data_IF_290078410433
#
_entry.id   IF_290078410433
#
_cell.length_a   1.000
_cell.length_b   1.000
_cell.length_c   1.000
_cell.angle_alpha   90.00
_cell.angle_beta   90.00
_cell.angle_gamma   90.00
#
_symmetry.space_group_name_H-M   'P 1'
#
loop_
_entity.id
_entity.type
_entity.pdbx_description
1 polymer ?
#
# COMPACT_ATOMS: atom_id res chain seq x y z
N UNK A 1 -6.74 10.85 11.35
CA UNK A 1 -5.96 11.30 10.31
C UNK A 1 -4.46 10.76 10.07
N UNK A 2 -3.94 9.80 11.24
CA UNK A 2 -2.40 8.94 10.91
C UNK A 2 -2.64 7.91 10.02
N UNK A 3 -4.13 6.86 10.14
CA UNK A 3 -4.18 6.12 9.16
C UNK A 3 -4.14 6.59 7.83
N UNK A 4 -5.15 7.91 7.63
CA UNK A 4 -4.87 8.10 6.14
C UNK A 4 -3.70 8.42 5.66
N UNK A 5 -3.12 9.45 6.61
CA UNK A 5 -1.31 9.47 5.93
C UNK A 5 -0.36 8.37 5.47
N UNK A 6 -0.67 7.53 6.44
CA UNK A 6 -0.15 5.93 6.47
C UNK A 6 0.03 5.73 4.69
N UNK A 7 -1.57 5.37 4.62
CA UNK A 7 -1.67 4.95 3.59
C UNK A 7 -1.84 5.91 2.28
N UNK A 8 -1.03 7.15 2.28
CA UNK A 8 -0.74 7.80 1.17
C UNK A 8 0.22 8.07 1.42
N UNK A 9 1.31 7.80 2.01
CA UNK A 9 2.80 7.35 2.26
C UNK A 9 3.15 5.76 1.31
N UNK A 10 2.22 4.99 1.65
CA UNK A 10 2.34 3.34 0.99
C UNK A 10 1.86 3.74 -0.24
N UNK A 11 0.59 4.32 -0.94
CA UNK A 11 0.16 4.64 -1.61
C UNK A 11 1.71 5.10 -3.16
N UNK A 12 2.61 6.07 -1.97
CA UNK A 12 3.44 6.47 -2.86
C UNK A 12 4.92 5.47 -3.00
N UNK A 13 4.69 4.34 -1.97
CA UNK A 13 5.82 3.91 -2.28
C UNK A 13 5.07 2.65 -3.34
N UNK A 14 4.19 2.07 -3.39
CA UNK A 14 3.39 1.22 -4.41
C UNK A 14 3.86 2.04 -5.75
N UNK A 15 3.61 3.54 -5.42
CA UNK A 15 3.74 3.89 -7.23
C UNK A 15 5.16 3.70 -7.78
N UNK A 16 6.26 3.81 -6.28
CA UNK A 16 7.40 3.67 -6.70
C UNK A 16 7.49 2.35 -7.39
N UNK A 17 7.10 0.90 -6.30
CA UNK A 17 7.44 0.09 -7.19
C UNK A 17 7.08 -0.77 -8.20
N UNK A 18 5.70 -0.06 -8.88
CA UNK A 18 5.22 -0.17 -9.73
C UNK A 18 5.45 -0.01 -11.07
N UNK A 19 6.79 1.29 -11.30
CA UNK A 19 7.25 1.73 -12.36
C UNK A 19 8.34 0.38 -13.01
N UNK A 20 7.86 0.36 -13.95
CA UNK A 20 8.33 -0.31 -15.19
C UNK A 20 9.78 -0.87 -14.63
N UNK A 21 10.77 -1.88 -15.36
CA UNK A 21 12.12 -1.86 -15.03
C UNK A 21 12.55 -1.19 -13.40
N UNK A 22 12.17 -0.18 -12.69
CA UNK A 22 12.97 0.34 -11.50
C UNK A 22 12.08 -0.46 -10.70
N UNK A 23 11.02 -0.53 -10.61
CA UNK A 23 10.78 -1.04 -8.90
C UNK A 23 10.79 -2.58 -9.58
N UNK A 24 10.54 -3.05 -10.43
CA UNK A 24 10.97 -4.65 -10.48
C UNK A 24 12.24 -4.83 -10.48
N UNK A 25 13.32 -4.69 -11.04
CA UNK A 25 14.83 -4.43 -10.53
C UNK A 25 15.27 -4.22 -9.17
N UNK A 26 14.44 -3.29 -8.40
CA UNK A 26 14.61 -2.87 -7.23
C UNK A 26 14.18 -4.40 -6.14
N UNK A 27 12.57 -4.81 -6.48
CA UNK A 27 12.56 -6.14 -5.65
C UNK A 27 13.20 -7.21 -6.06
N UNK A 28 13.62 -7.50 -7.08
CA UNK A 28 14.63 -8.14 -6.88
C UNK A 28 16.23 -8.12 -6.65
N UNK A 29 16.79 -6.82 -6.65
CA UNK A 29 17.95 -7.07 -6.30
C UNK A 29 17.61 -6.99 -4.54
N UNK A 30 16.37 -6.29 -3.65
CA UNK A 30 16.44 -7.00 -2.60
C UNK A 30 16.08 -7.95 -1.71
N UNK A 31 16.29 -8.87 -2.96
CA UNK A 31 15.91 -10.86 -3.03
C UNK A 31 14.42 -10.18 -2.23
N UNK A 32 13.13 -9.82 -2.75
CA UNK A 32 11.96 -10.14 -2.46
C UNK A 32 12.01 -9.57 -1.09
N UNK A 33 12.58 -8.65 -0.54
CA UNK A 33 12.65 -8.06 0.89
C UNK A 33 11.87 -6.69 0.80
N UNK A 34 11.92 -6.28 -0.32
CA UNK A 34 10.99 -5.01 -0.34
C UNK A 34 9.41 -5.54 -0.62
N UNK A 35 8.88 -6.53 -0.84
CA UNK A 35 7.67 -7.06 -0.86
C UNK A 35 7.52 -7.42 0.82
N UNK A 36 8.43 -8.02 1.67
CA UNK A 36 7.81 -8.09 2.68
C UNK A 36 8.16 -7.29 3.67
N UNK A 37 8.84 -6.46 3.42
CA UNK A 37 8.76 -4.76 4.40
C UNK A 37 7.34 -4.27 3.99
N UNK A 38 6.36 -4.18 2.57
CA UNK A 38 5.10 -3.58 2.51
C UNK A 38 4.37 -4.46 3.27
N UNK A 39 4.63 -5.73 2.91
CA UNK A 39 3.60 -6.63 3.70
C UNK A 39 3.23 -6.34 5.34
N UNK A 40 4.51 -6.58 6.14
CA UNK A 40 4.53 -5.75 7.08
C UNK A 40 4.21 -4.25 7.53
N UNK A 41 4.13 -3.71 6.32
CA UNK A 41 3.51 -2.00 6.63
C UNK A 41 2.27 -2.15 6.84
N UNK A 42 1.68 -2.86 5.88
CA UNK A 42 0.02 -3.14 5.55
C UNK A 42 -0.68 -3.58 6.29
N UNK A 43 0.14 -4.82 7.52
CA UNK A 43 -0.36 -5.11 8.58
C UNK A 43 -0.24 -4.13 9.74
N UNK A 44 0.38 -3.32 9.76
CA UNK A 44 0.21 -2.34 10.69
C UNK A 44 -0.68 -1.05 10.58
N UNK A 45 -1.39 -0.84 9.10
CA UNK A 45 -2.18 -0.29 8.50
C UNK A 45 -3.46 -0.46 8.89
N UNK A 46 -3.58 -1.60 8.64
CA UNK A 46 -4.60 -3.05 9.03
C UNK A 46 -4.86 -2.44 10.23
N UNK A 47 -4.26 -3.07 11.21
CA UNK A 47 -4.30 -3.35 13.00
C UNK A 47 -4.82 -1.95 13.02
N UNK A 48 -4.60 -0.50 12.65
CA UNK A 48 -4.44 0.68 12.91
C UNK A 48 -5.72 1.02 12.54
N UNK A 49 -6.30 0.75 11.29
CA UNK A 49 -7.72 0.82 10.78
C UNK A 49 -8.71 0.31 10.89
N UNK A 50 -8.41 -1.22 11.82
CA UNK A 50 -9.26 -1.56 13.09
C UNK A 50 -9.52 -1.13 14.13
N UNK A 51 -8.75 -0.36 14.90
CA UNK A 51 -8.63 0.02 16.08
C UNK A 51 -9.53 1.41 15.68
N UNK A 52 -8.88 2.01 14.95
CA UNK A 52 -9.95 3.46 14.87
C UNK A 52 -10.95 3.72 14.36
N UNK A 53 -11.68 2.27 13.67
CA UNK A 53 -12.77 2.32 12.57
C UNK A 53 -12.78 2.63 11.62
N UNK A 54 -11.84 2.44 10.71
CA UNK A 54 -11.69 3.10 9.64
C UNK A 54 -11.40 2.11 8.69
N UNK A 55 -11.88 2.95 7.21
CA UNK A 55 -11.52 1.83 5.84
C UNK A 55 -10.34 1.06 6.05
N UNK A 56 -10.74 -0.19 5.40
CA UNK A 56 -9.82 -1.34 5.70
C UNK A 56 -8.80 -1.99 4.09
N UNK A 57 -9.78 -1.24 3.04
CA UNK A 57 -9.96 -2.15 2.09
C UNK A 57 -8.63 -1.79 1.31
N UNK A 58 -8.09 -0.78 1.22
CA UNK A 58 -6.70 -0.12 1.10
C UNK A 58 -5.48 -0.97 1.41
N UNK A 59 -5.36 -1.16 2.89
CA UNK A 59 -4.56 -2.24 3.20
C UNK A 59 -4.59 -3.61 3.00
N UNK A 60 -5.54 -4.26 3.26
CA UNK A 60 -6.18 -5.73 2.55
C UNK A 60 -5.76 -5.91 0.94
N UNK A 61 -5.95 -4.96 0.24
CA UNK A 61 -5.79 -4.71 -1.11
C UNK A 61 -4.12 -4.87 -1.48
N UNK A 62 -3.34 -4.16 -0.35
CA UNK A 62 -2.03 -4.33 -0.26
C UNK A 62 -1.03 -5.73 0.10
N UNK A 63 -2.16 -5.88 1.03
CA UNK A 63 -1.19 -7.54 1.46
C UNK A 63 -1.68 -8.33 0.39
N UNK A 64 -3.05 -8.51 -0.40
CA UNK A 64 -2.91 -9.44 -1.85
C UNK A 64 -1.58 -9.06 -2.82
N UNK A 65 -1.62 -7.91 -2.81
CA UNK A 65 -0.70 -7.49 -3.76
C UNK A 65 1.07 -7.53 -3.36
N UNK A 66 0.93 -8.05 -2.28
CA UNK A 66 2.66 -8.42 -1.40
C UNK A 66 2.72 -9.78 -1.38
N UNK A 67 1.40 -10.68 -1.52
CA UNK A 67 1.25 -12.12 -1.58
C UNK A 67 1.91 -12.70 -3.17
N UNK A 68 1.71 -11.63 -4.18
CA UNK A 68 1.17 -12.36 -5.61
C UNK A 68 1.97 -11.79 -6.57
N UNK A 69 2.50 -10.70 -5.94
CA UNK A 69 3.69 -9.61 -6.56
C UNK A 69 5.00 -10.51 -6.83
N UNK A 70 4.75 -12.09 -6.38
CA UNK A 70 6.64 -12.86 -6.77
C UNK A 70 7.01 -12.48 -8.24
N UNK A 71 5.82 -13.00 -9.05
CA UNK A 71 5.62 -12.80 -10.43
C UNK A 71 5.87 -11.24 -10.93
N UNK A 72 7.23 -11.13 -11.58
CA UNK A 72 7.35 -9.57 -12.08
C UNK A 72 6.66 -8.99 -12.62
N UNK A 73 6.09 -9.80 -13.84
CA UNK A 73 4.65 -8.57 -14.59
C UNK A 73 3.39 -8.58 -14.19
N UNK A 74 3.11 -9.34 -13.45
CA UNK A 74 2.34 -9.28 -12.52
C UNK A 74 1.99 -8.51 -11.56
N UNK A 75 3.30 -8.33 -10.58
CA UNK A 75 3.63 -7.58 -9.44
C UNK A 75 3.29 -5.76 -10.15
N UNK A 76 4.02 -6.16 -11.25
CA UNK A 76 3.98 -4.36 -11.62
C UNK A 76 2.82 -3.82 -11.79
N UNK A 77 1.80 -4.47 -12.43
CA UNK A 77 0.13 -4.29 -12.53
C UNK A 77 -0.44 -4.40 -11.51
N UNK A 78 -0.12 -4.94 -10.34
CA UNK A 78 -0.77 -5.22 -8.96
C UNK A 78 -0.27 -3.71 -8.18
N UNK A 79 0.74 -3.36 -7.99
CA UNK A 79 1.35 -2.51 -7.76
C UNK A 79 0.94 -1.15 -7.74
N UNK A 80 0.28 -0.82 -9.14
CA UNK A 80 -0.41 -0.02 -9.90
C UNK A 80 -1.82 0.24 -9.07
N UNK A 81 -2.20 -1.33 -9.26
CA UNK A 81 -4.01 -1.24 -8.97
C UNK A 81 -3.96 -1.11 -7.08
N UNK A 82 -2.65 -1.45 -6.26
CA UNK A 82 -2.92 -1.18 -4.81
C UNK A 82 -2.78 0.54 -4.38
N UNK A 83 -1.77 1.10 -5.62
CA UNK A 83 -1.93 2.50 -5.82
C UNK A 83 -2.72 3.36 -5.40
N UNK A 84 -3.40 2.84 -6.54
CA UNK A 84 -4.90 3.89 -6.69
C UNK A 84 -6.08 3.75 -5.56
N UNK A 85 -5.75 2.26 -5.22
CA UNK A 85 -6.82 2.20 -3.98
C UNK A 85 -6.32 2.53 -2.93
N UNK A 86 -4.69 2.62 -2.47
CA UNK A 86 -4.80 3.41 -1.17
C UNK A 86 -4.50 4.58 -1.57
N UNK A 87 -4.05 5.31 -2.46
CA UNK A 87 -4.46 6.76 -3.12
C UNK A 87 -5.90 7.24 -2.55
N UNK A 88 -7.02 6.64 -2.89
CA UNK A 88 -8.34 7.05 -2.74
C UNK A 88 -8.30 6.44 -1.60
N UNK A 89 -8.18 5.34 -0.70
CA UNK A 89 -9.11 5.26 0.36
C UNK A 89 -7.94 6.45 1.58
N UNK A 90 -6.95 6.63 1.37
CA UNK A 90 -5.83 7.67 2.36
C UNK A 90 -6.24 8.98 2.35
N UNK A 91 -7.35 9.63 0.56
CA UNK A 91 -7.85 10.74 0.37
C UNK A 91 -9.05 10.67 1.43
N UNK A 92 -9.57 9.87 1.62
CA UNK A 92 -10.84 9.70 2.12
C UNK A 92 -10.87 10.14 3.52
N UNK A 93 -9.93 8.87 4.40
CA UNK A 93 -9.69 8.89 5.42
C UNK A 93 -9.05 9.68 5.83
N UNK A 94 -8.19 11.00 5.28
CA UNK A 94 -7.72 12.42 5.83
C UNK A 94 -8.83 13.44 5.72
N UNK A 95 -9.79 13.41 4.81
CA UNK A 95 -10.63 14.39 5.00
C UNK A 95 -11.89 14.31 5.85
N UNK A 96 -12.30 12.65 6.41
CA UNK A 96 -13.03 12.43 7.89
C UNK A 96 -12.23 13.07 8.24
N UNK A 97 -11.42 12.34 8.47
CA UNK A 97 -10.24 13.77 9.67
C UNK A 97 -10.60 14.64 10.21
N UNK A 98 -10.15 15.16 8.91
CA UNK A 98 -10.51 16.68 8.87
C UNK A 98 -11.59 17.33 9.40
N UNK A 99 -12.98 16.41 8.87
CA UNK A 99 -14.29 17.31 9.33
C UNK A 99 -14.58 16.71 10.54
N UNK A 100 -13.63 15.95 11.66
CA UNK A 100 -14.68 15.93 12.74
C UNK A 100 -13.63 16.37 13.96
N UNK A 101 -12.96 17.24 13.21
CA UNK A 101 -12.07 18.06 14.14
C UNK A 101 -12.69 19.72 14.09
#
# INVERSE_FOLDING_TARGET
MLTGILKLIASGIEFFLGIPFVGGVFILSSGWGALLFMLLFYIAILILSIYFGHAKWGAITGIAVSILAFIPFLGMVLHWIAFFVLLIDGIQNVKYAKAEN
#
